data_IF_754293887748
#
_entry.id   IF_754293887748
#
_cell.length_a   1.000
_cell.length_b   1.000
_cell.length_c   1.000
_cell.angle_alpha   90.00
_cell.angle_beta   90.00
_cell.angle_gamma   90.00
#
_symmetry.space_group_name_H-M   'P 1'
#
loop_
_entity.id
_entity.type
_entity.pdbx_description
1 polymer ?
#
# COMPACT_ATOMS: atom_id res chain seq x y z
N UNK A 1 -14.17 -8.20 3.28
CA UNK A 1 -12.88 -8.12 4.18
C UNK A 1 -12.51 -9.73 4.55
N UNK A 2 -11.41 -9.49 4.76
CA UNK A 2 -10.49 -10.95 5.23
C UNK A 2 -9.31 -10.37 5.72
N UNK A 3 -8.44 -11.64 7.26
CA UNK A 3 -7.45 -11.07 7.52
C UNK A 3 -6.61 -12.37 7.41
N UNK A 4 -5.22 -12.43 7.47
CA UNK A 4 -4.86 -13.85 7.62
C UNK A 4 -3.95 -13.77 8.41
N UNK A 5 -3.66 -14.44 9.77
CA UNK A 5 -2.46 -14.53 10.94
C UNK A 5 -1.77 -15.41 11.30
N UNK A 6 -0.80 -15.51 11.36
CA UNK A 6 0.28 -16.86 12.06
C UNK A 6 -0.86 -17.17 12.86
N UNK A 7 -0.89 -18.65 12.96
CA UNK A 7 -1.08 -19.70 14.19
C UNK A 7 -0.35 -19.59 15.14
N UNK A 8 -0.98 -18.66 16.34
CA UNK A 8 0.11 -18.31 17.90
C UNK A 8 0.39 -17.24 17.72
N UNK A 9 0.79 -16.71 16.58
CA UNK A 9 1.10 -15.04 16.63
C UNK A 9 0.14 -14.11 16.83
N UNK A 10 0.22 -12.89 17.64
CA UNK A 10 -0.25 -11.71 17.74
C UNK A 10 -0.50 -10.82 16.30
N UNK A 11 0.48 -10.69 15.43
CA UNK A 11 0.28 -9.70 14.12
C UNK A 11 -0.41 -10.23 13.12
N UNK A 12 -0.90 -9.55 12.24
CA UNK A 12 -1.33 -9.95 10.97
C UNK A 12 -0.04 -10.09 10.05
N UNK A 13 -0.15 -11.23 8.81
CA UNK A 13 0.48 -11.23 8.26
C UNK A 13 -0.29 -10.40 6.56
N UNK A 14 -1.48 -10.60 6.66
CA UNK A 14 -2.22 -10.10 5.36
C UNK A 14 -3.44 -9.64 6.12
N UNK A 15 -3.74 -8.59 5.34
CA UNK A 15 -5.29 -7.73 5.34
C UNK A 15 -5.84 -7.43 4.01
N UNK A 16 -6.97 -8.34 3.49
CA UNK A 16 -6.85 -8.17 2.03
C UNK A 16 -9.03 -7.89 2.29
N UNK A 17 -9.46 -7.72 0.84
CA UNK A 17 -10.71 -7.06 0.20
C UNK A 17 -11.43 -7.97 -0.94
N UNK A 18 -12.32 -8.53 -1.00
CA UNK A 18 -12.84 -9.14 -2.14
C UNK A 18 -13.87 -8.35 -3.17
N UNK A 19 -14.49 -7.67 -3.88
CA UNK A 19 -15.39 -7.33 -4.34
C UNK A 19 -16.41 -8.32 -4.70
N UNK A 20 -16.01 -9.71 -5.12
CA UNK A 20 -16.55 -11.25 -5.49
C UNK A 20 -16.55 -12.24 -3.78
N UNK A 21 -16.32 -13.41 -4.13
CA UNK A 21 -16.16 -14.59 -3.26
C UNK A 21 -15.51 -14.44 -2.05
N UNK A 22 -15.63 -14.29 -1.00
CA UNK A 22 -14.60 -14.62 0.23
C UNK A 22 -14.24 -16.08 -0.17
N UNK A 23 -14.87 -16.71 0.29
CA UNK A 23 -14.62 -18.30 -0.34
C UNK A 23 -13.75 -18.88 -1.27
N UNK A 24 -14.38 -17.84 -2.30
CA UNK A 24 -13.42 -17.83 -3.63
C UNK A 24 -12.13 -17.23 -3.40
N UNK A 25 -12.10 -16.23 -2.63
CA UNK A 25 -10.57 -15.81 -2.63
C UNK A 25 -9.82 -16.36 -1.33
N UNK A 26 -10.37 -17.28 -0.15
CA UNK A 26 -9.57 -17.84 0.43
C UNK A 26 -9.08 -19.34 -0.31
N UNK A 27 -9.74 -19.34 -1.29
CA UNK A 27 -9.72 -20.88 -1.77
C UNK A 27 -7.86 -20.18 -3.31
N UNK A 28 -7.89 -19.02 -3.31
CA UNK A 28 -6.51 -18.73 -4.40
C UNK A 28 -5.61 -18.34 -3.40
N UNK A 29 -5.89 -17.90 -2.03
CA UNK A 29 -5.17 -17.97 -0.85
C UNK A 29 -4.18 -19.13 -0.57
N UNK A 30 -4.95 -19.97 -0.78
CA UNK A 30 -4.76 -21.93 0.18
C UNK A 30 -3.30 -22.38 -0.65
N UNK A 31 -3.17 -21.95 -1.95
CA UNK A 31 -1.88 -21.80 -3.05
C UNK A 31 -0.70 -22.22 -2.29
N UNK A 32 -0.21 -21.16 -1.47
CA UNK A 32 0.12 -21.20 -0.32
C UNK A 32 1.28 -22.59 0.58
N UNK A 33 0.24 -23.43 0.48
CA UNK A 33 -0.03 -24.36 1.23
C UNK A 33 1.15 -25.80 -0.41
N UNK A 34 1.18 -25.46 -1.07
CA UNK A 34 1.66 -26.42 -2.24
C UNK A 34 3.08 -26.42 -1.70
N UNK A 35 3.68 -27.39 -2.77
CA UNK A 35 4.92 -27.87 -2.51
C UNK A 35 6.11 -26.51 -3.08
N UNK A 36 5.60 -26.29 -4.11
CA UNK A 36 6.23 -25.43 -4.90
C UNK A 36 5.90 -23.67 -4.68
N UNK A 37 6.67 -23.13 -4.26
CA UNK A 37 6.53 -21.24 -4.40
C UNK A 37 5.08 -20.90 -5.53
N UNK A 38 3.76 -20.63 -5.09
CA UNK A 38 3.25 -20.01 -6.56
C UNK A 38 3.46 -18.48 -6.79
N UNK A 39 2.97 -18.61 -8.55
CA UNK A 39 3.30 -17.49 -8.75
C UNK A 39 2.20 -16.19 -8.01
N UNK A 40 2.36 -14.87 -8.23
CA UNK A 40 1.74 -13.72 -7.58
C UNK A 40 0.05 -13.97 -8.18
N UNK A 41 -0.35 -14.82 -9.05
CA UNK A 41 -1.91 -15.09 -9.65
C UNK A 41 -1.84 -16.22 -8.70
N UNK A 42 -2.86 -16.76 -8.57
CA UNK A 42 -4.10 -15.84 -8.31
C UNK A 42 -4.30 -15.02 -7.90
N UNK A 43 -3.00 -15.07 -6.28
CA UNK A 43 -3.54 -14.29 -5.13
C UNK A 43 -1.88 -14.00 -4.76
N UNK A 44 -2.08 -12.07 -4.57
CA UNK A 44 -0.56 -11.73 -4.62
C UNK A 44 -0.01 -11.94 -3.45
N UNK A 45 -0.53 -12.34 -1.83
CA UNK A 45 -0.10 -12.39 -1.39
C UNK A 45 0.13 -13.79 -0.74
N UNK A 46 -0.08 -14.78 -1.59
CA UNK A 46 0.03 -16.72 -1.58
C UNK A 46 1.68 -16.55 -1.53
N UNK A 47 2.40 -16.35 -2.91
CA UNK A 47 3.86 -16.52 -2.54
C UNK A 47 4.53 -16.09 -1.06
N UNK A 48 4.25 -14.59 -0.21
CA UNK A 48 4.79 -14.34 0.54
C UNK A 48 4.40 -15.61 1.88
N UNK A 49 3.26 -15.84 2.00
CA UNK A 49 2.79 -16.72 2.78
C UNK A 49 3.36 -17.90 2.87
N UNK A 50 3.47 -18.79 1.82
CA UNK A 50 4.50 -19.65 1.04
C UNK A 50 5.58 -19.85 1.58
N UNK A 51 6.74 -18.54 1.94
CA UNK A 51 7.96 -18.29 1.77
C UNK A 51 7.89 -18.61 3.96
N UNK A 52 6.87 -18.07 4.52
CA UNK A 52 6.80 -18.00 5.94
C UNK A 52 6.71 -19.00 6.34
N UNK A 53 5.63 -19.90 5.74
CA UNK A 53 5.43 -21.53 5.92
C UNK A 53 6.44 -22.23 5.70
N UNK A 54 7.16 -22.41 4.37
CA UNK A 54 8.52 -23.19 4.16
C UNK A 54 9.93 -22.84 4.97
N UNK A 55 9.74 -21.66 5.10
CA UNK A 55 11.23 -21.43 5.97
C UNK A 55 11.39 -20.90 7.54
N UNK A 56 10.15 -20.69 8.08
CA UNK A 56 9.86 -19.84 9.38
C UNK A 56 8.47 -21.39 9.97
N UNK A 57 8.57 -22.35 9.47
CA UNK A 57 7.11 -23.15 9.99
C UNK A 57 6.19 -22.85 10.24
N UNK A 58 5.91 -21.63 9.96
CA UNK A 58 4.62 -20.79 9.62
C UNK A 58 2.96 -21.79 9.66
N UNK A 59 2.33 -21.96 10.09
CA UNK A 59 0.86 -21.84 10.10
C UNK A 59 0.10 -20.78 9.91
N UNK A 60 -0.81 -20.52 9.25
CA UNK A 60 -2.01 -19.58 8.70
C UNK A 60 -3.58 -19.95 9.18
N UNK A 61 -4.05 -18.90 9.80
CA UNK A 61 -5.48 -18.84 9.96
C UNK A 61 -5.34 -17.32 9.58
N UNK A 62 -7.15 -17.65 9.20
CA UNK A 62 -8.22 -16.82 7.89
C UNK A 62 -9.38 -16.45 8.81
N UNK A 63 -9.63 -14.97 9.20
CA UNK A 63 -10.99 -14.42 9.26
C UNK A 63 -11.21 -14.20 8.52
N UNK A 64 -12.89 -13.69 8.26
CA UNK A 64 -13.64 -13.08 6.92
C UNK A 64 -14.79 -12.46 7.48
N UNK A 65 -14.73 -11.17 6.86
CA UNK A 65 -16.31 -10.70 7.67
C UNK A 65 -17.15 -9.74 6.07
N UNK A 66 -17.90 -10.52 6.11
CA UNK A 66 -18.94 -9.83 5.11
C UNK A 66 -18.67 -8.24 4.86
N UNK A 67 -19.07 -7.62 3.73
CA UNK A 67 -18.96 -6.22 3.51
C UNK A 67 -19.65 -6.30 2.35
N UNK A 68 -20.52 -5.32 2.17
CA UNK A 68 -21.57 -4.52 0.81
C UNK A 68 -20.26 -4.44 -0.09
N UNK A 69 -20.19 -4.86 -1.64
CA UNK A 69 -19.41 -4.78 -2.41
C UNK A 69 -19.32 -3.28 -2.57
N UNK A 70 -18.66 -2.98 -3.09
CA UNK A 70 -19.00 -1.14 -3.50
C UNK A 70 -17.27 -0.26 -3.69
N UNK A 71 -17.34 1.00 -4.31
CA UNK A 71 -16.34 1.31 -4.48
C UNK A 71 -15.69 1.41 -3.46
N UNK A 72 -15.79 2.09 -1.96
CA UNK A 72 -15.53 2.29 -0.74
C UNK A 72 -14.52 0.95 -0.51
N UNK A 73 -14.84 -0.23 -1.12
CA UNK A 73 -14.17 -1.28 -0.35
C UNK A 73 -12.97 -1.28 -0.24
N UNK A 74 -11.67 -0.76 -1.61
CA UNK A 74 -10.51 -0.66 -1.18
C UNK A 74 -9.80 0.94 -0.04
N UNK A 75 -11.23 1.45 0.03
CA UNK A 75 -10.95 2.95 1.07
C UNK A 75 -10.93 2.28 2.36
N UNK A 76 -11.76 1.18 2.78
CA UNK A 76 -12.16 0.32 3.79
C UNK A 76 -11.08 -0.06 4.30
N UNK A 77 -9.81 -1.21 2.85
CA UNK A 77 -8.63 -2.08 3.66
C UNK A 77 -8.12 -0.78 3.72
N UNK A 78 -7.98 0.30 3.59
CA UNK A 78 -6.59 1.15 3.22
C UNK A 78 -7.16 1.93 4.84
N UNK A 79 -7.90 1.82 5.34
CA UNK A 79 -8.20 2.31 6.54
C UNK A 79 -7.79 1.23 7.41
N UNK A 80 -8.15 -0.11 7.48
CA UNK A 80 -8.18 -0.70 8.16
C UNK A 80 -6.54 -0.89 8.57
N UNK A 81 -5.97 -1.45 7.51
CA UNK A 81 -4.60 -1.31 7.56
C UNK A 81 -3.43 -0.27 7.95
N UNK A 82 -3.92 0.79 7.78
CA UNK A 82 -3.44 2.01 8.84
C UNK A 82 -3.80 1.85 10.22
N UNK A 83 -5.32 1.43 10.68
CA UNK A 83 -5.83 1.06 11.67
C UNK A 83 -4.54 0.43 12.41
N UNK A 84 -4.60 -0.78 11.87
CA UNK A 84 -3.37 -1.51 12.28
C UNK A 84 -2.21 -1.29 12.51
N UNK A 85 -1.47 -0.65 11.60
CA UNK A 85 -0.01 -0.25 11.66
C UNK A 85 -0.42 1.24 12.97
N UNK A 86 -0.89 1.73 13.22
CA UNK A 86 -1.12 2.63 14.31
C UNK A 86 -0.81 1.98 15.93
N UNK A 87 -1.81 0.16 15.93
CA UNK A 87 -2.21 -0.39 16.85
C UNK A 87 -0.83 -1.59 17.11
N UNK A 88 -0.39 -2.20 16.04
CA UNK A 88 1.02 -3.02 16.02
C UNK A 88 2.29 -2.38 16.03
N UNK A 89 2.54 -0.68 15.82
CA UNK A 89 3.41 -0.23 15.20
C UNK A 89 4.33 -0.54 13.60
N UNK A 90 3.71 -1.25 13.17
CA UNK A 90 4.06 -2.07 12.13
C UNK A 90 3.24 -2.43 10.94
N UNK A 91 3.40 -2.57 9.61
CA UNK A 91 3.14 -2.83 8.63
C UNK A 91 3.23 -4.75 8.68
N UNK A 92 1.67 -5.56 8.27
CA UNK A 92 1.46 -6.66 8.29
C UNK A 92 2.36 -7.17 7.16
N UNK A 93 3.19 -8.56 7.39
CA UNK A 93 4.69 -9.21 6.42
C UNK A 93 4.11 -9.13 4.84
N UNK A 94 2.50 -9.31 4.50
CA UNK A 94 2.81 -9.81 3.24
C UNK A 94 1.95 -8.42 2.44
N UNK A 95 1.36 -7.42 2.83
CA UNK A 95 0.74 -5.97 2.19
C UNK A 95 2.21 -5.55 1.38
N UNK A 96 1.97 -4.34 1.35
CA UNK A 96 2.82 -3.27 0.74
C UNK A 96 4.15 -3.44 -0.55
N UNK A 97 3.51 -4.61 -0.71
CA UNK A 97 5.07 -5.30 -1.82
C UNK A 97 6.19 -5.69 -0.98
N UNK A 98 6.21 -5.89 0.87
CA UNK A 98 7.32 -6.27 1.47
C UNK A 98 7.07 -7.69 0.70
N UNK A 99 7.90 -8.62 1.07
CA UNK A 99 8.96 -10.32 0.72
C UNK A 99 9.86 -10.80 2.12
N UNK A 100 8.93 -11.91 2.49
CA UNK A 100 10.56 -12.58 2.86
C UNK A 100 12.09 -12.49 2.60
N UNK A 101 12.78 -12.50 3.41
CA UNK A 101 13.98 -12.35 3.36
C UNK A 101 15.01 -13.16 2.51
N UNK A 102 15.01 -14.84 2.61
CA UNK A 102 15.23 -15.68 2.10
C UNK A 102 15.01 -15.80 0.63
N UNK A 103 14.15 -15.06 0.28
CA UNK A 103 13.16 -15.14 -1.18
C UNK A 103 13.15 -13.71 -2.26
N UNK A 104 13.17 -14.74 -3.41
CA UNK A 104 12.51 -13.08 -4.42
C UNK A 104 11.15 -13.62 -4.78
N UNK A 105 10.50 -12.46 -4.93
CA UNK A 105 8.87 -12.48 -5.01
C UNK A 105 8.99 -13.08 -6.61
N UNK A 106 7.87 -13.80 -6.92
CA UNK A 106 8.01 -14.10 -8.44
C UNK A 106 7.04 -13.06 -8.89
N UNK A 107 6.47 -12.62 -10.07
CA UNK A 107 5.80 -12.56 -11.16
C UNK A 107 4.14 -13.03 -11.08
N UNK A 108 3.31 -12.63 -12.23
CA UNK A 108 2.41 -13.44 -12.48
C UNK A 108 2.80 -14.34 -13.43
N UNK A 109 1.83 -15.31 -13.41
CA UNK A 109 2.56 -16.86 -14.17
C UNK A 109 2.92 -16.37 -15.71
N UNK A 110 2.14 -15.58 -16.25
CA UNK A 110 2.12 -14.92 -17.34
C UNK A 110 3.48 -14.01 -17.96
N UNK A 111 4.38 -13.25 -16.92
CA UNK A 111 5.68 -12.92 -16.71
C UNK A 111 6.44 -13.86 -17.20
N UNK A 112 6.47 -15.04 -16.37
CA UNK A 112 7.39 -16.21 -16.15
C UNK A 112 8.38 -16.48 -15.84
N UNK A 113 8.58 -15.12 -14.18
CA UNK A 113 9.13 -14.85 -13.53
C UNK A 113 8.93 -15.97 -11.60
N UNK A 114 9.74 -17.10 -12.15
CA UNK A 114 9.47 -17.72 -10.60
C UNK A 114 9.89 -17.43 -9.85
N UNK A 115 9.55 -17.08 -8.79
CA UNK A 115 10.24 -16.77 -6.85
C UNK A 115 11.10 -17.95 -6.74
N UNK A 116 12.50 -17.72 -6.17
CA UNK A 116 13.59 -18.80 -5.83
C UNK A 116 14.42 -18.11 -4.56
N UNK A 117 14.90 -19.21 -3.42
CA UNK A 117 15.26 -18.88 -2.60
C UNK A 117 16.97 -18.11 -3.33
N UNK A 118 17.11 -17.14 -2.09
CA UNK A 118 18.54 -15.99 -2.19
C UNK A 118 19.46 -17.29 -1.80
N UNK A 119 20.59 -17.54 -3.03
CA UNK A 119 21.45 -18.21 -2.27
C UNK A 119 23.12 -17.08 -1.26
N UNK A 120 23.79 -17.70 -1.02
CA UNK A 120 24.84 -17.10 -0.34
C UNK A 120 24.87 -15.95 0.09
N UNK A 121 24.06 -16.32 1.25
CA UNK A 121 23.54 -14.80 2.05
C UNK A 121 23.07 -13.81 1.28
N UNK A 122 22.12 -13.73 0.36
CA UNK A 122 21.69 -12.41 0.06
C UNK A 122 20.10 -12.49 1.18
N UNK A 123 19.90 -11.13 1.17
CA UNK A 123 18.73 -10.83 1.50
C UNK A 123 17.87 -9.74 0.49
N UNK A 124 16.48 -10.25 0.70
CA UNK A 124 15.42 -9.52 -0.30
C UNK A 124 15.64 -8.12 -0.11
N UNK A 125 15.86 -7.36 -1.53
CA UNK A 125 15.76 -5.77 -0.85
C UNK A 125 13.79 -4.94 -0.35
N UNK A 126 13.15 -6.02 -0.85
CA UNK A 126 11.85 -5.90 -0.43
C UNK A 126 11.76 -6.74 1.32
N UNK A 127 12.61 -6.86 1.56
CA UNK A 127 12.81 -7.57 3.13
C UNK A 127 13.44 -6.82 3.81
N UNK A 128 12.72 -5.52 4.77
CA UNK A 128 13.02 -4.81 5.61
C UNK A 128 12.04 -4.37 7.09
N UNK A 129 12.56 -3.21 7.92
CA UNK A 129 11.54 -2.82 8.94
C UNK A 129 10.58 -1.97 8.27
N UNK A 130 9.07 -2.29 8.59
CA UNK A 130 8.26 -0.89 8.61
C UNK A 130 8.75 -0.09 8.61
N UNK A 131 8.02 1.22 8.40
CA UNK A 131 7.93 2.41 8.58
C UNK A 131 7.08 2.73 9.87
N UNK A 132 7.36 3.64 10.62
CA UNK A 132 6.22 3.47 12.02
C UNK A 132 5.15 4.55 11.14
N UNK A 133 3.86 3.79 12.13
CA UNK A 133 2.45 4.60 11.28
C UNK A 133 2.46 5.76 11.15
N UNK A 134 1.65 6.70 10.05
CA UNK A 134 1.66 8.09 10.38
C UNK A 134 0.14 8.24 11.63
N UNK A 135 0.26 9.60 12.06
CA UNK A 135 -0.60 9.84 13.10
C UNK A 135 -1.19 10.90 12.74
N UNK A 136 -2.69 10.84 13.00
CA UNK A 136 -3.71 12.19 12.29
C UNK A 136 -3.02 13.28 13.22
N UNK A 137 -2.66 14.14 12.55
CA UNK A 137 -2.46 15.60 12.62
C UNK A 137 -3.31 16.24 11.55
N UNK A 138 -4.12 17.76 11.85
CA UNK A 138 -4.18 18.42 10.64
C UNK A 138 -5.23 17.93 9.42
N UNK A 139 -5.63 18.51 8.74
CA UNK A 139 -6.41 18.15 7.52
C UNK A 139 -5.99 17.55 6.29
N UNK A 140 -6.90 17.19 5.41
CA UNK A 140 -6.39 16.45 3.89
C UNK A 140 -5.42 17.38 3.00
N UNK A 141 -5.48 19.09 3.63
CA UNK A 141 -4.92 20.07 2.88
C UNK A 141 -4.16 20.95 3.11
N UNK A 142 -4.22 20.80 4.98
CA UNK A 142 -3.15 21.79 5.65
C UNK A 142 -1.51 21.60 5.34
N UNK A 143 -0.85 22.25 5.49
CA UNK A 143 0.95 21.65 5.86
C UNK A 143 1.53 20.85 6.44
N UNK A 144 0.72 20.43 7.56
CA UNK A 144 1.36 19.48 8.25
C UNK A 144 0.59 18.02 8.83
N UNK A 145 -0.13 18.14 7.59
CA UNK A 145 -0.83 16.88 7.23
C UNK A 145 -0.35 15.37 7.48
N UNK A 146 -0.99 14.53 8.73
CA UNK A 146 0.05 13.04 9.05
C UNK A 146 1.30 13.28 9.62
N UNK A 147 1.58 14.61 10.09
CA UNK A 147 3.06 14.65 10.47
C UNK A 147 4.00 14.95 9.45
N UNK A 148 3.50 15.30 8.41
CA UNK A 148 4.51 15.29 6.74
C UNK A 148 4.79 16.73 6.34
N UNK A 149 6.33 17.10 6.18
CA UNK A 149 6.51 18.32 6.09
C UNK A 149 6.12 18.32 4.24
N UNK A 150 4.36 18.55 3.95
CA UNK A 150 4.55 19.21 2.56
C UNK A 150 4.64 20.06 2.44
N UNK A 151 5.06 20.15 0.96
CA UNK A 151 5.18 22.02 0.32
C UNK A 151 4.11 22.87 0.03
N UNK A 152 4.13 23.71 -0.13
CA UNK A 152 3.08 24.51 -0.29
C UNK A 152 2.32 24.13 -1.68
N UNK A 153 1.00 24.49 -1.68
CA UNK A 153 0.61 24.35 -2.41
C UNK A 153 0.53 25.06 -4.17
N UNK A 154 1.05 24.36 -5.02
CA UNK A 154 1.57 24.61 -6.30
C UNK A 154 0.52 24.23 -7.71
N UNK A 155 -0.07 25.17 -8.65
CA UNK A 155 -0.71 24.48 -9.54
C UNK A 155 -0.26 23.45 -9.98
N UNK A 156 -1.11 22.31 -10.36
CA UNK A 156 -0.84 20.37 -11.05
C UNK A 156 0.13 21.17 -12.92
N UNK A 157 -0.63 21.59 -12.92
CA UNK A 157 0.41 22.04 -14.54
C UNK A 157 1.15 22.63 -14.49
N UNK A 158 2.23 23.06 -13.46
CA UNK A 158 3.47 23.54 -13.36
C UNK A 158 4.46 22.22 -12.15
N UNK A 159 3.54 20.86 -12.50
CA UNK A 159 4.53 20.03 -11.44
C UNK A 159 5.68 19.84 -12.26
N UNK A 160 5.76 19.94 -13.35
CA UNK A 160 7.17 19.75 -14.01
C UNK A 160 8.38 20.54 -13.31
N UNK A 161 8.29 21.35 -13.14
CA UNK A 161 9.48 22.87 -12.53
C UNK A 161 9.58 22.91 -11.24
N UNK A 162 8.06 22.28 -10.29
CA UNK A 162 7.97 22.92 -9.27
C UNK A 162 8.33 21.04 -8.18
N UNK A 163 8.20 20.33 -8.49
CA UNK A 163 8.34 18.62 -7.63
C UNK A 163 9.77 18.30 -7.91
N UNK A 164 10.05 17.67 -7.14
CA UNK A 164 11.65 17.38 -6.93
C UNK A 164 11.37 15.94 -7.58
N UNK A 165 12.89 15.18 -7.74
CA UNK A 165 12.77 13.94 -8.76
C UNK A 165 13.18 12.95 -7.50
N UNK A 166 13.23 13.33 -6.35
CA UNK A 166 13.19 12.49 -5.55
C UNK A 166 11.63 11.30 -5.39
N UNK A 167 12.51 10.24 -4.58
CA UNK A 167 10.93 9.30 -3.93
C UNK A 167 10.26 10.25 -2.76
N UNK A 168 8.92 10.27 -2.60
CA UNK A 168 7.94 10.72 -1.50
C UNK A 168 6.46 10.55 -2.22
N UNK A 169 5.86 11.17 -1.56
CA UNK A 169 4.28 10.90 -1.31
C UNK A 169 3.92 12.50 -2.33
N UNK A 170 2.47 12.60 -2.54
CA UNK A 170 1.60 13.63 -3.33
C UNK A 170 0.43 13.40 -2.96
N UNK A 171 -0.01 14.87 -2.76
CA UNK A 171 -1.25 14.65 -2.72
C UNK A 171 -2.17 15.79 -3.66
N UNK A 172 -3.13 15.39 -4.34
CA UNK A 172 -3.84 16.52 -5.52
C UNK A 172 -5.34 16.49 -4.64
N UNK A 173 -6.01 17.85 -5.03
CA UNK A 173 -7.13 18.36 -4.75
C UNK A 173 -7.70 20.00 -5.91
N UNK A 174 -8.84 19.96 -5.31
CA UNK A 174 -9.42 21.27 -6.37
C UNK A 174 -8.86 22.73 -5.13
N UNK A 175 -8.92 23.97 -5.63
CA UNK A 175 -8.82 25.27 -4.83
C UNK A 175 -10.21 25.44 -3.74
N UNK A 176 -10.27 25.14 -2.75
CA UNK A 176 -11.22 25.61 -2.05
C UNK A 176 -11.70 23.99 -1.34
N UNK A 177 -11.53 23.07 -1.87
CA UNK A 177 -11.69 22.01 -1.28
C UNK A 177 -10.92 21.04 -0.60
N UNK A 178 -11.76 20.27 0.94
CA UNK A 178 -11.00 19.24 1.72
C UNK A 178 -11.23 18.36 1.33
N UNK A 179 -11.91 17.39 0.48
CA UNK A 179 -11.54 16.78 -0.40
C UNK A 179 -11.07 16.19 -1.54
N UNK A 180 -9.76 15.57 -1.16
CA UNK A 180 -8.54 15.06 -2.05
C UNK A 180 -9.19 14.58 -3.45
N UNK A 181 -8.66 14.89 -4.12
CA UNK A 181 -8.83 14.03 -5.90
C UNK A 181 -8.19 12.97 -5.63
N UNK A 182 -6.89 12.56 -5.38
CA UNK A 182 -6.06 11.61 -5.43
C UNK A 182 -4.49 11.74 -4.56
N UNK A 183 -4.06 10.85 -4.28
CA UNK A 183 -2.91 10.45 -3.06
C UNK A 183 -1.82 9.44 -3.94
N UNK A 184 -0.66 9.59 -4.06
CA UNK A 184 -0.02 8.71 -4.62
C UNK A 184 1.19 8.96 -3.78
N UNK A 185 2.39 7.93 -4.13
CA UNK A 185 3.65 7.79 -3.98
C UNK A 185 4.56 7.82 -5.36
N UNK A 186 5.52 7.76 -5.28
CA UNK A 186 6.54 7.46 -6.42
C UNK A 186 8.03 7.57 -5.77
N UNK A 187 8.82 6.86 -6.55
CA UNK A 187 10.50 6.90 -6.83
C UNK A 187 10.97 8.43 -7.24
N UNK A 188 9.80 8.89 -7.73
CA UNK A 188 10.31 10.31 -8.77
C UNK A 188 9.16 11.28 -8.66
N UNK A 189 9.02 12.13 -8.13
CA UNK A 189 7.81 12.85 -7.73
C UNK A 189 7.61 14.20 -9.20
N UNK A 190 8.55 14.56 -9.65
CA UNK A 190 8.44 15.43 -10.62
C UNK A 190 8.17 14.35 -11.92
N UNK A 191 8.21 13.31 -12.58
CA UNK A 191 7.88 13.08 -13.36
C UNK A 191 6.62 12.32 -13.25
N UNK A 192 6.33 11.93 -12.22
CA UNK A 192 4.74 11.46 -11.43
C UNK A 192 3.99 12.49 -11.21
N UNK A 193 3.92 13.55 -11.32
CA UNK A 193 3.15 14.36 -10.98
C UNK A 193 2.72 15.15 -12.30
N UNK A 194 4.12 15.34 -12.73
CA UNK A 194 4.24 15.70 -14.24
C UNK A 194 3.31 15.04 -15.28
N UNK A 195 2.97 13.47 -15.07
CA UNK A 195 1.92 12.81 -16.31
C UNK A 195 0.74 12.80 -15.61
N UNK A 196 0.69 13.23 -14.00
CA UNK A 196 -1.09 13.39 -13.87
C UNK A 196 -1.23 14.89 -14.27
N UNK A 197 -0.73 15.92 -14.11
CA UNK A 197 -1.02 17.56 -14.90
C UNK A 197 -1.09 17.19 -16.43
N UNK A 198 -0.69 16.28 -17.15
CA UNK A 198 -1.13 16.05 -18.36
C UNK A 198 -2.46 15.35 -18.46
N UNK A 199 -2.96 14.99 -17.57
CA UNK A 199 -3.62 13.97 -17.07
C UNK A 199 -5.32 14.67 -16.75
N UNK A 200 -5.27 15.21 -15.62
CA UNK A 200 -6.04 15.99 -14.65
C UNK A 200 -6.58 17.53 -15.89
N UNK A 201 -7.10 17.10 -16.19
CA UNK A 201 -8.14 18.54 -16.79
C UNK A 201 -8.61 19.21 -15.66
N UNK A 202 -8.53 20.48 -15.62
CA UNK A 202 -9.00 21.62 -14.53
C UNK A 202 -8.05 21.95 -13.93
N UNK A 203 -8.29 23.04 -12.65
CA UNK A 203 -7.94 23.78 -11.67
C UNK A 203 -7.22 23.16 -10.43
N UNK A 204 -6.53 22.19 -10.52
CA UNK A 204 -6.11 21.25 -9.74
C UNK A 204 -5.31 21.91 -8.94
N UNK A 205 -4.55 21.58 -7.53
CA UNK A 205 -3.31 21.97 -6.84
C UNK A 205 -2.79 20.90 -6.46
N UNK A 206 -1.04 20.75 -6.27
CA UNK A 206 -0.84 19.74 -6.19
C UNK A 206 0.32 19.95 -4.64
N UNK A 207 0.63 19.23 -3.91
CA UNK A 207 1.42 19.46 -2.68
C UNK A 207 2.15 17.64 -2.76
N UNK A 208 3.85 18.23 -2.47
CA UNK A 208 4.31 16.70 -1.72
C UNK A 208 4.89 16.52 -0.42
N UNK A 209 5.27 15.21 -0.25
CA UNK A 209 6.26 15.84 0.74
C UNK A 209 7.20 14.58 0.13
N UNK A 210 8.33 14.53 0.91
CA UNK A 210 9.74 13.83 0.82
C UNK A 210 10.00 13.45 2.21
N UNK A 211 9.54 11.97 2.61
CA UNK A 211 10.05 11.48 4.14
C UNK A 211 11.47 11.49 4.49
N UNK A 212 11.85 11.54 5.28
CA UNK A 212 13.77 11.67 5.54
C UNK A 212 13.85 10.40 5.18
N UNK A 213 15.19 10.35 4.31
CA UNK A 213 16.12 8.72 4.40
C UNK A 213 15.99 8.02 3.19
N UNK A 214 16.44 6.80 3.21
CA UNK A 214 16.46 6.17 1.55
C UNK A 214 14.97 5.41 2.12
N UNK A 215 14.15 5.71 1.40
CA UNK A 215 12.73 5.39 0.76
C UNK A 215 12.94 3.87 0.41
N UNK A 216 12.24 2.71 0.78
CA UNK A 216 11.69 1.57 -0.40
C UNK A 216 10.76 1.51 -0.74
N UNK A 217 10.67 1.13 -1.94
CA UNK A 217 9.06 1.33 -2.56
C UNK A 217 7.79 0.81 -1.81
N UNK A 218 8.15 -0.37 -1.16
CA UNK A 218 7.06 -0.77 0.55
C UNK A 218 6.64 0.17 1.34
N UNK A 219 7.68 0.84 1.68
CA UNK A 219 7.76 2.07 2.81
C UNK A 219 7.08 2.67 2.20
N UNK A 220 6.69 3.62 0.76
CA UNK A 220 6.30 4.55 0.27
C UNK A 220 4.39 3.98 0.03
N UNK A 221 4.49 3.14 0.08
CA UNK A 221 3.60 2.43 0.36
C UNK A 221 2.66 2.29 1.31
N UNK A 222 3.47 2.14 2.23
CA UNK A 222 2.62 2.26 3.67
C UNK A 222 2.66 3.86 4.16
N UNK A 223 3.12 4.72 3.63
CA UNK A 223 2.99 6.28 3.73
C UNK A 223 1.51 6.30 2.90
N UNK A 224 1.32 6.32 1.97
CA UNK A 224 0.05 6.42 0.89
C UNK A 224 -0.94 5.81 1.71
N UNK A 225 -0.72 4.35 1.80
CA UNK A 225 -2.14 3.80 2.51
C UNK A 225 -2.49 4.12 4.18
N UNK A 226 -1.71 4.47 4.75
CA UNK A 226 -1.57 5.60 6.05
C UNK A 226 -2.33 6.89 5.75
N UNK A 227 -2.01 7.38 4.46
CA UNK A 227 -2.66 8.73 3.71
C UNK A 227 -4.14 8.18 3.93
N UNK A 228 -4.60 7.48 2.70
CA UNK A 228 -5.99 6.63 2.08
C UNK A 228 -6.66 6.71 3.44
N UNK A 229 -6.04 5.57 4.12
CA UNK A 229 -6.96 5.00 5.54
C UNK A 229 -7.31 6.47 6.25
N UNK A 230 -6.27 7.37 6.88
CA UNK A 230 -6.57 8.90 6.95
C UNK A 230 -7.53 9.77 6.59
N UNK A 231 -7.43 9.78 5.31
CA UNK A 231 -8.23 10.58 4.31
C UNK A 231 -9.67 10.16 4.33
N UNK A 232 -10.02 8.65 4.12
CA UNK A 232 -11.17 8.03 4.72
C UNK A 232 -11.92 8.24 5.71
N UNK A 233 -11.22 8.37 6.72
CA UNK A 233 -11.61 8.46 8.18
C UNK A 233 -11.78 10.12 8.63
N UNK A 234 -11.24 10.82 7.83
CA UNK A 234 -11.36 12.42 7.99
C UNK A 234 -12.73 12.97 7.64
N UNK A 235 -12.92 12.56 6.17
CA UNK A 235 -14.05 12.76 4.81
C UNK A 235 -15.07 12.24 5.09
N UNK A 236 -14.70 10.68 5.15
CA UNK A 236 -16.04 9.85 5.17
C UNK A 236 -15.78 9.38 3.46
N UNK A 237 -14.92 9.37 2.94
CA UNK A 237 -14.97 8.77 1.51
C UNK A 237 -13.52 9.01 1.14
N UNK A 238 -13.52 8.02 0.09
CA UNK A 238 -11.96 8.30 -0.70
C UNK A 238 -11.52 9.55 -1.32
N UNK A 239 -10.81 9.38 -1.32
CA UNK A 239 -10.51 10.50 -2.50
C UNK A 239 -10.77 10.64 -4.14
N UNK A 240 -11.52 11.41 -4.50
CA UNK A 240 -12.44 10.64 -5.41
C UNK A 240 -11.76 10.17 -6.87
N UNK A 241 -10.95 10.15 -7.09
CA UNK A 241 -10.25 9.61 -8.40
C UNK A 241 -9.23 8.17 -7.85
N UNK A 242 -9.21 7.83 -6.72
CA UNK A 242 -8.50 6.80 -6.22
C UNK A 242 -8.80 5.72 -6.60
N UNK A 243 -9.83 4.95 -6.43
CA UNK A 243 -10.21 3.82 -6.55
C UNK A 243 -11.37 3.02 -7.93
N UNK A 244 -11.46 4.22 -8.72
CA UNK A 244 -12.77 3.83 -10.09
C UNK A 244 -12.08 5.19 -11.29
N UNK A 245 -12.02 4.88 -11.83
CA UNK A 245 -12.26 4.34 -13.33
C UNK A 245 -11.09 5.63 -13.63
#
# INVERSE_FOLDING_TARGET
MYRVRAVGASGLMYLGQTGRSLRGRARQLAVCYREEMPYNDPHTAAPCLWAYRVEDGLDFEISVSPVSPGEELRAVEDFLLWTYRRQAGRSTACNFGRFHRHYTRPSNRRDGRAGRRLEGGASNPDAGPSLPPLYLQGTPTSPEWMGLAWSPPFPLAEAGSKAPSEPGVYRIWRAGETRLEYVGESLNLRSRLAAHGAKFAGPFLASFAVPPGPLRKYQLREIETDLLGAHYHQIGAPPARQYGR
#
